data_IF_664235386707
#
_entry.id   IF_664235386707
#
_cell.length_a   1.000
_cell.length_b   1.000
_cell.length_c   1.000
_cell.angle_alpha   90.00
_cell.angle_beta   90.00
_cell.angle_gamma   90.00
#
_symmetry.space_group_name_H-M   'P 1'
#
loop_
_entity.id
_entity.type
_entity.pdbx_description
1 polymer ?
#
# COMPACT_ATOMS: atom_id res chain seq x y z
N UNK A 1 -7.62 1.24 12.66
CA UNK A 1 -7.41 0.54 14.19
C UNK A 1 -6.09 1.49 14.07
N UNK A 2 -5.80 2.26 14.79
CA UNK A 2 -4.18 2.43 15.69
C UNK A 2 -3.54 2.25 16.54
N UNK A 3 -2.40 1.79 16.41
CA UNK A 3 -1.44 0.89 16.90
C UNK A 3 -1.49 1.13 18.45
N UNK A 4 -2.11 2.67 18.72
CA UNK A 4 -2.05 2.95 20.32
C UNK A 4 -3.43 2.06 20.61
N UNK A 5 -4.39 2.14 20.20
CA UNK A 5 -5.54 1.06 20.34
C UNK A 5 -5.29 -0.21 20.32
N UNK A 6 -4.44 -1.03 19.42
CA UNK A 6 -4.41 -2.59 19.59
C UNK A 6 -3.19 -2.74 20.77
N UNK A 7 -2.74 -1.84 21.27
CA UNK A 7 -1.67 -1.94 22.19
C UNK A 7 -2.55 -2.13 23.75
N UNK A 8 -3.49 -0.99 23.75
CA UNK A 8 -4.19 -1.16 25.01
C UNK A 8 -4.95 -2.60 25.17
N UNK A 9 -5.45 -3.42 23.73
CA UNK A 9 -6.08 -4.48 24.13
C UNK A 9 -5.44 -5.37 24.46
N UNK A 10 -5.23 -6.34 25.17
CA UNK A 10 -4.83 -7.64 25.54
C UNK A 10 -5.26 -8.88 24.32
N UNK A 11 -4.24 -9.15 24.14
CA UNK A 11 -4.78 -10.62 22.56
C UNK A 11 -4.95 -11.88 23.71
N UNK A 12 -6.24 -11.94 23.22
CA UNK A 12 -6.56 -13.61 24.08
C UNK A 12 -6.49 -14.73 22.97
N UNK A 13 -5.57 -15.20 23.31
CA UNK A 13 -5.64 -16.98 22.64
C UNK A 13 -6.40 -17.83 23.14
N UNK A 14 -7.16 -18.33 22.13
CA UNK A 14 -8.27 -19.83 22.12
C UNK A 14 -7.25 -20.96 23.22
N UNK A 15 -7.35 -21.56 24.26
CA UNK A 15 -6.61 -22.81 24.67
C UNK A 15 -6.97 -23.93 24.39
N UNK A 16 -7.01 -24.39 23.19
CA UNK A 16 -7.28 -25.80 23.25
C UNK A 16 -7.53 -27.13 24.66
N UNK A 17 -8.68 -28.04 24.64
CA UNK A 17 -8.42 -29.14 25.84
C UNK A 17 -9.36 -30.10 25.35
N UNK A 18 -9.46 -31.16 26.06
CA UNK A 18 -10.79 -32.04 25.61
C UNK A 18 -11.40 -32.16 26.35
N UNK A 19 -12.99 -32.06 25.31
CA UNK A 19 -13.75 -31.90 25.44
C UNK A 19 -14.46 -30.01 24.85
N UNK A 20 -13.37 -29.05 24.36
CA UNK A 20 -14.44 -28.15 23.72
C UNK A 20 -15.03 -28.30 22.53
N UNK A 21 -15.94 -27.08 22.50
CA UNK A 21 -16.79 -27.42 21.84
C UNK A 21 -16.31 -26.13 20.53
N UNK A 22 -15.98 -27.04 19.76
CA UNK A 22 -15.51 -25.94 17.80
C UNK A 22 -17.10 -25.90 17.39
N UNK A 23 -17.38 -24.65 17.51
CA UNK A 23 -18.98 -23.89 16.60
C UNK A 23 -18.14 -22.63 16.20
N UNK A 24 -18.89 -21.36 15.53
CA UNK A 24 -18.36 -20.62 14.87
C UNK A 24 -17.62 -19.92 15.66
N UNK A 25 -17.96 -19.80 17.10
CA UNK A 25 -17.72 -18.24 17.99
C UNK A 25 -16.35 -18.51 18.04
N UNK A 26 -16.23 -19.83 18.56
CA UNK A 26 -14.83 -20.74 18.74
C UNK A 26 -14.04 -20.58 17.77
N UNK A 27 -14.21 -21.10 16.35
CA UNK A 27 -13.74 -20.69 15.20
C UNK A 27 -12.80 -19.40 15.00
N UNK A 28 -14.35 -18.55 14.94
CA UNK A 28 -13.87 -16.42 14.84
C UNK A 28 -13.05 -16.56 15.95
N UNK A 29 -12.95 -16.73 16.91
CA UNK A 29 -12.00 -16.26 18.08
C UNK A 29 -10.55 -16.87 17.51
N UNK A 30 -10.21 -17.79 17.36
CA UNK A 30 -9.09 -18.63 16.92
C UNK A 30 -8.42 -18.30 16.03
N UNK A 31 -9.44 -17.65 14.52
CA UNK A 31 -8.72 -16.58 13.56
C UNK A 31 -8.66 -15.29 13.95
N UNK A 32 -9.49 -14.44 14.49
CA UNK A 32 -9.33 -13.01 15.10
C UNK A 32 -8.18 -13.09 15.84
N UNK A 33 -7.65 -14.05 17.16
CA UNK A 33 -6.11 -13.82 17.63
C UNK A 33 -5.08 -13.88 16.44
N UNK A 34 -5.03 -14.31 15.73
CA UNK A 34 -4.09 -14.84 14.38
C UNK A 34 -4.10 -13.64 13.38
N UNK A 35 -5.28 -12.71 13.14
CA UNK A 35 -5.39 -11.49 12.45
C UNK A 35 -4.59 -10.54 13.16
N UNK A 36 -5.23 -10.80 14.10
CA UNK A 36 -4.86 -9.20 14.89
C UNK A 36 -3.41 -9.42 14.98
N UNK A 37 -3.11 -10.45 15.65
CA UNK A 37 -1.59 -10.60 15.89
C UNK A 37 -0.76 -9.93 14.79
N UNK A 38 -1.15 -10.93 13.44
CA UNK A 38 -0.69 -10.42 12.04
C UNK A 38 -0.15 -8.66 11.66
N UNK A 39 -1.87 -7.81 12.15
CA UNK A 39 -1.93 -6.86 11.97
C UNK A 39 -0.87 -5.86 12.78
N UNK A 40 -0.74 -6.26 14.08
CA UNK A 40 0.18 -6.12 15.00
C UNK A 40 1.72 -5.93 14.73
N UNK A 41 2.26 -7.08 14.52
CA UNK A 41 3.38 -7.42 13.71
C UNK A 41 3.71 -6.04 12.42
N UNK A 42 3.01 -6.16 11.38
CA UNK A 42 2.76 -5.08 10.53
C UNK A 42 2.92 -3.64 10.65
N UNK A 43 1.77 -3.19 11.94
CA UNK A 43 1.74 -2.00 12.25
C UNK A 43 2.82 -1.57 13.15
N UNK A 44 3.83 -2.38 13.30
CA UNK A 44 4.73 -2.52 14.30
C UNK A 44 6.22 -2.26 14.25
N UNK A 45 6.01 -3.37 13.40
CA UNK A 45 7.53 -3.50 12.58
C UNK A 45 7.88 -2.65 11.67
N UNK A 46 6.47 -2.42 10.61
CA UNK A 46 6.84 -1.93 8.96
C UNK A 46 6.01 -1.08 9.07
N UNK A 47 6.56 0.49 8.15
CA UNK A 47 5.39 1.47 7.33
C UNK A 47 4.85 1.10 6.21
N UNK A 48 3.94 1.99 6.52
CA UNK A 48 2.72 1.64 5.28
C UNK A 48 3.77 1.56 3.96
N UNK A 49 3.43 1.53 2.87
CA UNK A 49 3.97 1.64 1.47
C UNK A 49 3.98 0.12 0.63
N UNK A 50 4.59 0.30 -0.78
CA UNK A 50 5.14 -0.59 -1.29
C UNK A 50 6.47 -1.54 -1.10
N UNK A 51 6.30 -2.36 -1.14
CA UNK A 51 7.14 -3.67 -0.30
C UNK A 51 7.80 -4.08 -1.41
N UNK A 52 7.17 -4.65 -2.46
CA UNK A 52 7.78 -4.60 -3.84
C UNK A 52 6.78 -4.68 -5.14
N UNK A 53 7.24 -4.08 -6.04
CA UNK A 53 6.94 -4.24 -7.30
C UNK A 53 5.71 -3.10 -7.78
N UNK A 54 4.45 -3.22 -7.89
CA UNK A 54 3.57 -2.70 -8.61
C UNK A 54 3.84 -0.71 -9.12
N UNK A 55 4.90 -1.31 -9.98
CA UNK A 55 5.56 -0.25 -11.00
C UNK A 55 4.11 -0.01 -11.57
N UNK A 56 4.46 1.86 -12.10
CA UNK A 56 3.26 2.57 -12.63
C UNK A 56 4.53 2.98 -13.57
N UNK A 57 3.63 2.44 -14.74
CA UNK A 57 4.23 3.12 -16.67
C UNK A 57 3.02 3.19 -17.11
N UNK A 58 3.30 4.25 -18.33
CA UNK A 58 2.31 4.65 -19.05
C UNK A 58 2.22 3.58 -20.49
N UNK A 59 1.00 3.08 -20.45
CA UNK A 59 0.70 2.35 -21.92
C UNK A 59 1.31 2.49 -22.87
N UNK A 60 2.23 1.46 -23.64
CA UNK A 60 2.75 1.38 -24.95
C UNK A 60 1.93 0.71 -26.38
N UNK A 61 1.36 1.59 -27.32
CA UNK A 61 2.04 3.03 -27.33
C UNK A 61 0.96 4.10 -26.51
N UNK A 62 1.14 5.01 -25.86
CA UNK A 62 0.81 6.31 -24.85
C UNK A 62 -0.64 6.39 -25.40
N UNK A 63 -1.43 6.29 -24.28
CA UNK A 63 -3.15 7.37 -24.21
C UNK A 63 -3.16 7.27 -22.83
N UNK A 64 -4.57 7.41 -22.46
CA UNK A 64 -5.26 8.13 -21.27
C UNK A 64 -5.14 7.00 -20.06
N UNK A 65 -3.89 5.79 -20.01
CA UNK A 65 -4.28 4.72 -18.97
C UNK A 65 -2.68 4.72 -19.09
N UNK A 66 -2.76 3.91 -17.78
CA UNK A 66 -1.43 3.58 -17.05
C UNK A 66 -1.27 1.96 -16.80
N UNK A 67 -0.53 0.96 -16.63
CA UNK A 67 -0.13 0.03 -16.57
C UNK A 67 0.48 -0.55 -14.94
N UNK A 68 -0.08 -0.87 -14.00
CA UNK A 68 -0.03 -1.05 -12.27
C UNK A 68 0.91 -2.76 -12.84
N UNK A 69 1.97 -2.60 -12.52
CA UNK A 69 2.78 -4.20 -12.46
C UNK A 69 2.15 -5.21 -11.16
N UNK A 70 2.14 -6.26 -11.36
CA UNK A 70 1.74 -7.26 -9.95
C UNK A 70 3.29 -6.62 -8.96
N UNK A 71 2.44 -7.41 -7.72
CA UNK A 71 2.93 -6.65 -6.80
C UNK A 71 2.52 -6.54 -5.24
N UNK A 72 3.09 -6.19 -3.98
CA UNK A 72 2.76 -6.06 -3.16
C UNK A 72 3.15 -4.83 -1.95
N UNK A 73 1.75 -4.39 -1.18
CA UNK A 73 2.19 -3.12 -0.40
C UNK A 73 1.16 -3.56 0.93
N UNK A 74 1.88 -2.12 1.95
CA UNK A 74 0.96 -2.58 3.32
C UNK A 74 0.17 -1.45 3.24
N UNK A 75 -0.87 -1.21 3.80
CA UNK A 75 -2.23 0.01 4.21
C UNK A 75 -1.57 0.00 5.60
N UNK A 76 -2.00 1.22 5.95
CA UNK A 76 -1.78 2.41 7.29
C UNK A 76 -2.31 1.65 8.61
N UNK A 77 -3.18 0.55 8.10
CA UNK A 77 -4.09 -0.01 9.12
C UNK A 77 -3.38 -1.71 9.21
N UNK A 78 -2.06 -2.08 8.39
CA UNK A 78 -1.34 -3.28 8.53
C UNK A 78 -1.82 -4.05 7.41
N UNK A 79 -2.97 -4.27 7.09
CA UNK A 79 -3.66 -5.02 5.61
C UNK A 79 -2.28 -4.94 4.34
N UNK A 80 -2.59 -6.49 3.73
CA UNK A 80 -1.56 -6.47 2.95
C UNK A 80 -2.15 -6.84 1.57
N UNK A 81 -2.15 -6.25 0.88
CA UNK A 81 -2.85 -5.55 -0.61
C UNK A 81 -1.78 -6.37 -1.65
N UNK A 82 -1.94 -7.44 -2.41
CA UNK A 82 -1.52 -7.96 -3.61
C UNK A 82 -2.32 -8.70 -4.42
N UNK A 83 -1.25 -7.54 -5.67
CA UNK A 83 -1.55 -7.26 -6.53
C UNK A 83 -1.11 -8.72 -8.02
N UNK A 84 -1.73 -9.95 -7.94
CA UNK A 84 -1.52 -10.64 -8.62
C UNK A 84 -0.68 -10.46 -10.33
N UNK A 85 -1.69 -9.85 -10.26
CA UNK A 85 -1.62 -9.61 -12.34
C UNK A 85 -0.94 -8.11 -12.61
N UNK A 86 -0.75 -7.66 -13.75
CA UNK A 86 -0.81 -6.64 -14.48
C UNK A 86 -2.51 -5.64 -14.43
N UNK A 87 -2.08 -4.87 -14.10
CA UNK A 87 -3.76 -4.33 -14.25
C UNK A 87 -3.85 -3.02 -15.29
N UNK A 88 -4.42 -2.57 -15.89
CA UNK A 88 -4.32 -1.37 -16.62
C UNK A 88 -5.65 -0.77 -16.37
N UNK A 89 -5.14 0.65 -16.01
CA UNK A 89 -5.95 1.63 -15.50
C UNK A 89 -5.87 2.84 -16.25
N UNK A 90 -7.72 2.99 -16.66
CA UNK A 90 -7.55 4.23 -17.05
C UNK A 90 -8.19 6.10 -16.39
N UNK A 91 -7.45 6.64 -16.66
CA UNK A 91 -8.11 7.46 -15.72
C UNK A 91 -9.04 8.65 -16.55
N UNK A 92 -10.12 9.24 -15.29
CA UNK A 92 -11.39 9.44 -15.88
C UNK A 92 -11.10 11.03 -15.53
N UNK A 93 -10.17 11.65 -15.13
CA UNK A 93 -10.32 12.87 -14.80
C UNK A 93 -10.18 13.76 -15.96
N UNK A 94 -11.49 14.68 -16.03
CA UNK A 94 -11.70 15.49 -17.38
C UNK A 94 -11.32 16.94 -16.82
N UNK A 95 -11.10 17.19 -16.02
CA UNK A 95 -10.29 19.26 -15.42
C UNK A 95 -8.86 18.34 -15.34
N UNK A 96 -8.12 19.73 -15.39
CA UNK A 96 -7.31 20.27 -15.01
C UNK A 96 -7.01 19.84 -13.72
N UNK A 97 -5.80 19.22 -13.00
CA UNK A 97 -5.42 19.09 -11.80
C UNK A 97 -4.69 17.28 -11.39
N UNK A 98 -4.64 17.58 -10.26
CA UNK A 98 -4.04 16.04 -9.55
C UNK A 98 -4.73 14.93 -9.71
N UNK A 99 -4.39 13.99 -10.41
CA UNK A 99 -5.04 12.72 -10.42
C UNK A 99 -4.26 11.77 -9.42
N UNK A 100 -4.37 11.70 -8.21
CA UNK A 100 -3.75 10.05 -7.39
C UNK A 100 -4.62 9.27 -7.61
N UNK A 101 -3.14 8.12 -7.80
CA UNK A 101 -3.66 6.49 -8.31
C UNK A 101 -3.30 6.13 -6.70
N UNK A 102 -4.09 5.51 -6.55
CA UNK A 102 -4.21 5.04 -4.90
C UNK A 102 -5.14 3.04 -5.23
N UNK A 103 -4.41 2.51 -4.08
CA UNK A 103 -4.65 1.11 -4.23
C UNK A 103 -5.21 1.13 -2.51
N UNK A 104 -6.43 0.28 -2.71
CA UNK A 104 -6.73 0.27 -1.18
C UNK A 104 -7.52 -1.14 -0.59
N UNK A 105 -7.38 -1.90 0.48
CA UNK A 105 -7.57 -3.23 0.93
C UNK A 105 -8.57 -2.95 0.91
N UNK A 106 -9.48 -4.78 0.50
CA UNK A 106 -11.02 -5.04 0.94
C UNK A 106 -11.21 -6.40 1.13
N UNK A 107 -12.16 -6.46 1.33
CA UNK A 107 -12.82 -7.85 1.83
C UNK A 107 -14.00 -8.29 0.85
N UNK A 108 -14.28 -8.84 0.27
CA UNK A 108 -15.09 -9.51 -0.99
C UNK A 108 -15.51 -10.93 -0.27
N UNK A 109 -16.92 -10.84 -0.41
CA UNK A 109 -17.93 -12.55 -0.13
C UNK A 109 -17.48 -12.94 -1.27
N UNK A 110 -16.53 -14.49 -0.79
CA UNK A 110 -16.63 -14.95 -2.35
C UNK A 110 -17.01 -16.29 -2.28
N UNK A 111 -17.14 -17.03 -2.93
CA UNK A 111 -18.01 -18.44 -3.22
C UNK A 111 -19.34 -18.45 -2.26
N UNK A 112 -20.75 -18.10 -2.67
CA UNK A 112 -21.92 -17.89 -1.66
C UNK A 112 -21.96 -19.84 -1.22
N UNK A 113 -22.36 -19.89 -0.20
CA UNK A 113 -22.84 -21.62 0.41
C UNK A 113 -24.59 -21.27 1.00
N UNK A 114 -24.81 -22.07 0.32
CA UNK A 114 -26.39 -22.49 1.17
C UNK A 114 -26.34 -22.87 2.38
N UNK A 115 -27.07 -22.05 3.37
CA UNK A 115 -27.12 -22.64 4.99
C UNK A 115 -28.90 -22.81 5.48
N UNK A 116 -28.48 -23.95 5.20
CA UNK A 116 -29.89 -24.60 5.71
C UNK A 116 -30.73 -24.03 6.87
N UNK A 117 -31.87 -23.28 7.25
CA UNK A 117 -31.88 -22.83 8.37
C UNK A 117 -31.89 -21.37 8.36
N UNK A 118 -31.22 -21.02 7.87
CA UNK A 118 -30.84 -19.62 7.67
C UNK A 118 -31.34 -18.57 6.76
N UNK A 119 -31.79 -17.34 6.67
CA UNK A 119 -32.44 -16.91 5.88
C UNK A 119 -31.90 -16.09 5.05
N UNK A 120 -30.39 -16.11 4.63
CA UNK A 120 -29.52 -15.53 3.44
C UNK A 120 -28.46 -16.32 3.72
N UNK A 121 -27.90 -16.77 1.79
CA UNK A 121 -26.88 -17.20 1.84
C UNK A 121 -25.57 -16.22 2.64
N UNK A 122 -25.02 -17.50 3.01
CA UNK A 122 -23.48 -16.64 3.85
C UNK A 122 -22.12 -17.24 2.88
N UNK A 123 -21.28 -15.96 2.62
CA UNK A 123 -20.19 -16.58 2.10
C UNK A 123 -18.87 -17.64 2.90
N UNK A 124 -19.14 -18.53 1.85
CA UNK A 124 -17.98 -20.16 2.56
C UNK A 124 -17.11 -19.30 2.59
N UNK A 125 -16.26 -18.10 1.80
CA UNK A 125 -14.95 -17.69 1.36
C UNK A 125 -14.84 -16.16 1.96
N UNK A 126 -14.15 -15.65 2.38
CA UNK A 126 -13.97 -14.12 2.16
C UNK A 126 -12.20 -13.88 1.67
N UNK A 127 -12.49 -12.86 0.45
CA UNK A 127 -11.73 -13.03 -0.52
C UNK A 127 -10.55 -11.78 -0.21
N UNK A 128 -9.79 -11.69 0.14
CA UNK A 128 -8.94 -10.31 0.75
C UNK A 128 -8.17 -10.02 -0.85
N UNK A 129 -9.02 -9.03 -1.25
CA UNK A 129 -8.78 -8.26 -2.29
C UNK A 129 -8.43 -6.39 -2.18
N UNK A 130 -8.13 -6.08 -3.49
CA UNK A 130 -8.04 -4.30 -3.48
C UNK A 130 -9.03 -3.79 -4.48
N UNK A 131 -9.25 -2.69 -4.61
CA UNK A 131 -9.58 -1.60 -5.08
C UNK A 131 -8.46 -0.78 -5.46
N UNK A 132 -8.36 -0.45 -7.15
CA UNK A 132 -7.45 0.83 -8.09
C UNK A 132 -8.60 1.99 -8.31
N UNK A 133 -8.14 3.10 -7.46
CA UNK A 133 -8.95 4.12 -7.86
C UNK A 133 -8.01 5.55 -8.15
N UNK A 134 -8.98 5.92 -8.75
CA UNK A 134 -8.26 7.42 -9.46
C UNK A 134 -8.94 8.63 -8.34
N UNK A 135 -7.91 9.30 -7.50
CA UNK A 135 -8.75 10.54 -6.91
C UNK A 135 -8.25 12.00 -7.05
N UNK A 136 -9.14 12.65 -6.67
CA UNK A 136 -8.63 13.96 -6.48
C UNK A 136 -8.02 14.79 -5.19
N UNK A 137 -8.35 14.14 -4.48
CA UNK A 137 -7.73 14.46 -2.80
C UNK A 137 -7.28 13.22 -2.30
N UNK A 138 -6.50 13.24 -1.51
CA UNK A 138 -6.09 11.72 -0.94
C UNK A 138 -7.14 11.35 0.09
N UNK A 139 -7.47 9.82 0.30
CA UNK A 139 -9.03 9.44 1.03
C UNK A 139 -8.36 9.34 2.89
N UNK A 140 -8.78 10.00 3.76
CA UNK A 140 -8.98 9.55 5.01
C UNK A 140 -8.75 8.27 5.65
N UNK A 141 -9.54 7.26 4.74
CA UNK A 141 -9.52 6.17 5.07
C UNK A 141 -7.86 5.64 4.88
N UNK A 142 -7.35 4.19 5.40
CA UNK A 142 -6.10 3.34 4.76
C UNK A 142 -5.92 3.58 3.19
N UNK A 143 -5.00 3.63 2.34
CA UNK A 143 -4.66 3.04 0.94
C UNK A 143 -3.52 3.50 0.93
N UNK A 144 -2.86 2.73 -0.49
CA UNK A 144 -1.27 3.04 -0.37
C UNK A 144 -1.41 3.93 -1.72
N UNK A 145 -0.49 5.13 -2.03
CA UNK A 145 -0.17 5.93 -3.17
C UNK A 145 0.40 5.26 -3.98
N UNK A 146 -0.02 5.08 -5.26
CA UNK A 146 1.00 3.73 -6.45
C UNK A 146 1.33 5.74 -7.35
N UNK A 147 1.11 6.49 -7.58
CA UNK A 147 1.02 7.38 -8.43
C UNK A 147 0.64 8.61 -8.67
N UNK A 148 1.05 10.39 -8.97
CA UNK A 148 0.54 10.86 -9.08
C UNK A 148 0.61 11.45 -10.50
N UNK A 149 -0.20 12.29 -10.88
CA UNK A 149 -0.45 12.97 -12.39
C UNK A 149 -0.80 14.27 -12.36
N UNK A 150 -0.14 15.27 -12.83
CA UNK A 150 -0.70 16.35 -13.27
C UNK A 150 -1.61 16.18 -14.69
N UNK A 151 -2.87 16.66 -14.53
CA UNK A 151 -3.62 16.34 -15.74
C UNK A 151 -3.69 17.81 -16.41
N UNK A 152 -3.48 18.06 -17.40
CA UNK A 152 -3.88 19.07 -17.98
C UNK A 152 -5.24 19.21 -18.80
N UNK A 153 -5.56 18.05 -19.26
CA UNK A 153 -7.27 18.05 -19.49
C UNK A 153 -7.84 16.82 -20.23
N UNK A 154 -9.14 16.55 -20.46
CA UNK A 154 -9.80 15.12 -20.12
C UNK A 154 -8.75 14.76 -21.61
N UNK A 155 -8.59 13.42 -21.22
CA UNK A 155 -8.29 12.01 -22.52
C UNK A 155 -6.78 12.42 -22.67
N UNK A 156 -6.19 13.16 -21.91
CA UNK A 156 -4.88 13.71 -22.31
C UNK A 156 -3.81 12.19 -21.87
N UNK A 157 -2.99 12.28 -23.13
CA UNK A 157 -2.32 11.01 -22.97
C UNK A 157 -1.14 11.11 -22.00
N UNK A 158 -0.80 9.88 -21.10
CA UNK A 158 -0.01 10.00 -20.18
C UNK A 158 1.65 9.11 -20.48
N UNK A 159 2.09 9.60 -19.99
CA UNK A 159 3.90 9.51 -20.53
C UNK A 159 4.37 9.16 -19.46
N UNK A 160 5.36 8.05 -19.37
CA UNK A 160 6.58 7.98 -18.51
C UNK A 160 7.35 9.66 -18.67
N UNK A 161 7.84 9.91 -17.12
CA UNK A 161 8.96 11.34 -17.16
C UNK A 161 9.96 11.08 -17.91
N UNK A 162 10.43 12.29 -18.70
CA UNK A 162 11.87 12.03 -18.95
C UNK A 162 13.12 12.23 -17.79
N UNK A 163 12.57 12.50 -16.89
CA UNK A 163 12.96 13.12 -15.81
C UNK A 163 12.16 12.62 -14.30
N UNK A 164 12.47 11.63 -13.71
CA UNK A 164 11.89 11.32 -12.46
C UNK A 164 11.84 12.34 -11.36
N UNK A 165 13.06 12.61 -10.96
CA UNK A 165 12.86 13.90 -10.06
C UNK A 165 12.21 15.15 -10.75
N UNK A 166 11.63 15.53 -11.81
CA UNK A 166 10.81 16.85 -12.11
C UNK A 166 9.98 16.04 -13.17
N UNK A 167 8.93 14.99 -12.75
CA UNK A 167 7.92 15.04 -13.96
C UNK A 167 6.88 16.08 -14.25
N UNK A 168 6.92 16.69 -15.28
CA UNK A 168 6.34 17.37 -16.21
C UNK A 168 4.33 17.37 -16.20
N UNK A 169 4.11 18.18 -16.58
CA UNK A 169 1.78 17.31 -16.63
C UNK A 169 2.19 16.48 -17.88
N UNK A 170 1.05 15.55 -17.78
CA UNK A 170 0.79 14.27 -17.86
C UNK A 170 1.78 13.39 -18.12
N UNK A 171 2.54 13.22 -17.30
CA UNK A 171 4.06 12.43 -16.85
C UNK A 171 3.52 11.63 -15.55
N UNK A 172 3.68 10.91 -15.43
CA UNK A 172 3.79 9.90 -14.31
C UNK A 172 4.89 10.33 -13.30
N UNK A 173 4.39 10.66 -12.01
CA UNK A 173 5.39 10.54 -10.47
C UNK A 173 4.91 10.17 -9.63
N UNK A 174 6.12 9.58 -9.97
CA UNK A 174 6.54 8.48 -8.50
C UNK A 174 6.97 8.95 -7.29
N UNK A 175 7.32 10.04 -7.47
CA UNK A 175 8.15 10.47 -6.51
C UNK A 175 7.46 10.81 -4.70
N UNK A 176 6.24 10.39 -4.17
CA UNK A 176 5.68 10.42 -3.53
C UNK A 176 5.10 9.08 -3.37
N UNK A 177 5.56 8.11 -4.05
CA UNK A 177 5.14 6.28 -3.35
C UNK A 177 6.21 6.16 -1.99
N UNK A 178 5.18 5.91 -1.66
CA UNK A 178 6.38 5.25 -0.07
C UNK A 178 6.69 3.76 -0.21
N UNK A 179 7.80 3.69 0.18
CA UNK A 179 8.91 2.38 0.26
C UNK A 179 8.49 1.83 1.81
N UNK A 180 7.59 0.03 1.87
CA UNK A 180 7.15 0.32 3.19
C UNK A 180 9.02 -0.66 3.91
N UNK A 181 9.33 -0.52 4.89
CA UNK A 181 10.61 -0.91 5.18
C UNK A 181 10.50 -1.38 7.20
N UNK A 182 11.20 -1.29 7.96
CA UNK A 182 11.58 -1.59 8.73
C UNK A 182 11.27 -0.05 9.54
N UNK A 183 10.17 0.22 10.63
CA UNK A 183 10.00 1.43 11.69
C UNK A 183 11.85 1.52 12.20
N UNK A 184 11.81 2.78 11.70
CA UNK A 184 13.22 3.80 12.48
C UNK A 184 12.85 4.12 13.27
N UNK A 185 13.61 3.35 14.50
CA UNK A 185 13.41 3.80 15.70
C UNK A 185 14.81 4.01 15.79
N UNK A 186 14.97 5.52 15.82
CA UNK A 186 16.17 6.39 15.48
C UNK A 186 16.14 7.82 14.79
N UNK A 187 16.77 9.24 15.56
CA UNK A 187 16.83 10.17 15.16
C UNK A 187 18.28 9.99 13.75
N UNK A 188 17.95 10.50 12.62
CA UNK A 188 18.66 10.82 11.34
C UNK A 188 19.35 11.86 11.16
N UNK A 189 20.92 11.74 11.92
CA UNK A 189 21.71 12.77 11.72
C UNK A 189 22.16 13.00 10.21
N UNK A 190 21.73 14.15 9.53
CA UNK A 190 22.10 14.27 8.12
C UNK A 190 23.72 15.25 8.28
N UNK A 191 24.53 14.51 7.87
CA UNK A 191 25.95 15.60 7.75
C UNK A 191 25.58 16.03 6.78
N UNK A 192 26.07 17.31 6.27
CA UNK A 192 26.10 17.98 5.05
C UNK A 192 27.81 18.24 4.98
N UNK A 193 28.13 17.51 4.42
CA UNK A 193 29.85 17.82 3.39
C UNK A 193 30.04 18.59 2.65
N UNK A 194 30.68 19.81 2.57
CA UNK A 194 30.81 20.72 1.71
C UNK A 194 32.03 20.54 0.81
N UNK A 195 31.90 19.81 -0.14
CA UNK A 195 33.29 19.12 -0.95
C UNK A 195 33.48 20.52 -1.55
N UNK A 196 34.21 20.80 -0.70
CA UNK A 196 35.89 21.72 -1.54
C UNK A 196 36.31 21.50 -2.71
N UNK A 197 35.79 22.52 -3.48
CA UNK A 197 36.56 21.98 -4.84
C UNK A 197 37.87 22.21 -4.39
N UNK A 198 38.75 21.38 -4.26
CA UNK A 198 39.94 21.47 -4.32
C UNK A 198 40.53 21.76 -5.48
N UNK A 199 41.48 22.56 -5.83
CA UNK A 199 41.94 23.60 -6.92
C UNK A 199 44.01 22.78 -6.76
N UNK A 200 43.82 21.89 -6.02
CA UNK A 200 44.92 21.54 -5.84
C UNK A 200 45.40 19.66 -6.34
N UNK A 201 44.30 18.81 -6.28
CA UNK A 201 44.37 17.67 -6.24
C UNK A 201 44.39 16.89 -5.33
N UNK A 202 44.67 16.95 -4.51
CA UNK A 202 44.47 16.10 -2.92
C UNK A 202 43.33 15.57 -2.13
N UNK A 203 43.63 14.12 -2.57
CA UNK A 203 42.53 13.51 -1.70
C UNK A 203 42.78 13.42 0.24
N UNK A 204 41.96 14.31 0.60
CA UNK A 204 41.96 13.35 2.25
C UNK A 204 41.10 12.49 2.95
N UNK A 205 41.84 11.78 3.30
CA UNK A 205 41.00 10.43 4.08
C UNK A 205 40.72 11.10 5.11
N UNK A 206 39.30 10.57 5.35
CA UNK A 206 38.63 11.26 6.89
C UNK A 206 39.25 9.77 8.01
N UNK A 207 40.19 10.65 8.89
CA UNK A 207 40.20 9.97 10.05
C UNK A 207 39.02 9.74 10.91
N UNK A 208 38.33 8.63 11.21
CA UNK A 208 36.99 8.42 11.71
C UNK A 208 37.00 8.58 13.37
N UNK A 209 36.44 8.98 14.04
CA UNK A 209 36.12 9.21 15.47
C UNK A 209 35.06 9.01 15.87
#
# INVERSE_FOLDING_TARGET
MSLDDMIKKPLRRLNPYRGLIVDVSTWSDAHDYHRAQHRLHTVSMHSPGVVLGLDVVAWNPPDNSVVIYSGVALDSEGHTIIVGEPQRFYLQMAEQGTAYIVIRYREVADEMADTPGEGEPQARYILEGYTLEERRELPDEAYVELARVEISGAGTTISDPQSYRHPQADQIDLRHRMISGPHALGEVGIGVVPLENADDGQTRHLAGA
#
